data_IF_576055355177
#
_entry.id   IF_576055355177
#
_cell.length_a   1.000
_cell.length_b   1.000
_cell.length_c   1.000
_cell.angle_alpha   90.00
_cell.angle_beta   90.00
_cell.angle_gamma   90.00
#
_symmetry.space_group_name_H-M   'P 1'
#
loop_
_entity.id
_entity.type
_entity.pdbx_description
1 polymer ?
#
# COMPACT_ATOMS: atom_id res chain seq x y z
N UNK A 1 -23.71 -20.23 -39.50
CA UNK A 1 -22.50 -19.50 -39.56
C UNK A 1 -22.46 -18.19 -38.27
N UNK A 2 -24.11 -18.16 -37.89
CA UNK A 2 -24.08 -17.01 -36.55
C UNK A 2 -24.05 -18.37 -35.32
N UNK A 3 -24.88 -19.15 -35.33
CA UNK A 3 -24.16 -19.87 -33.99
C UNK A 3 -22.68 -19.76 -33.40
N UNK A 4 -21.73 -20.03 -34.29
CA UNK A 4 -20.38 -19.67 -33.98
C UNK A 4 -19.85 -18.65 -33.42
N UNK A 5 -20.71 -18.02 -33.35
CA UNK A 5 -20.26 -15.86 -33.11
C UNK A 5 -21.02 -15.77 -32.32
N UNK A 6 -22.47 -16.48 -31.96
CA UNK A 6 -23.06 -16.00 -30.89
C UNK A 6 -22.03 -16.86 -29.48
N UNK A 7 -21.75 -18.20 -29.88
CA UNK A 7 -21.19 -18.65 -28.71
C UNK A 7 -19.82 -18.19 -28.55
N UNK A 8 -18.90 -17.86 -29.12
CA UNK A 8 -17.91 -17.12 -29.21
C UNK A 8 -17.98 -15.39 -28.40
N UNK A 9 -19.18 -15.05 -28.53
CA UNK A 9 -19.54 -13.56 -27.56
C UNK A 9 -19.71 -13.92 -26.87
N UNK A 10 -20.33 -15.26 -26.24
CA UNK A 10 -21.29 -15.14 -24.93
C UNK A 10 -19.71 -15.88 -23.86
N UNK A 11 -18.65 -16.62 -24.78
CA UNK A 11 -17.55 -17.09 -23.62
C UNK A 11 -16.57 -15.65 -23.91
N UNK A 12 -16.65 -14.55 -24.75
CA UNK A 12 -16.02 -13.52 -24.24
C UNK A 12 -16.62 -12.49 -22.86
N UNK A 13 -17.75 -12.65 -22.85
CA UNK A 13 -18.93 -11.69 -21.83
C UNK A 13 -18.16 -12.33 -20.88
N UNK A 14 -18.19 -14.01 -20.55
CA UNK A 14 -18.28 -14.84 -19.79
C UNK A 14 -17.00 -14.46 -19.23
N UNK A 15 -15.81 -14.88 -19.91
CA UNK A 15 -14.98 -14.57 -19.86
C UNK A 15 -14.15 -12.99 -19.11
N UNK A 16 -14.93 -11.86 -19.33
CA UNK A 16 -15.14 -10.46 -19.33
C UNK A 16 -15.47 -10.25 -17.54
N UNK A 17 -16.99 -11.37 -17.58
CA UNK A 17 -17.49 -11.18 -16.03
C UNK A 17 -16.33 -11.94 -14.83
N UNK A 18 -15.68 -13.39 -15.09
CA UNK A 18 -15.21 -14.05 -14.82
C UNK A 18 -14.10 -13.20 -14.49
N UNK A 19 -13.12 -12.60 -15.12
CA UNK A 19 -11.72 -11.63 -14.72
C UNK A 19 -12.47 -10.46 -13.32
N UNK A 20 -13.85 -9.89 -13.51
CA UNK A 20 -14.34 -8.73 -13.12
C UNK A 20 -14.73 -9.65 -11.37
N UNK A 21 -14.61 -10.20 -11.27
CA UNK A 21 -15.19 -11.34 -10.05
C UNK A 21 -13.85 -12.06 -8.73
N UNK A 22 -12.81 -11.46 -8.94
CA UNK A 22 -11.75 -11.54 -8.10
C UNK A 22 -10.95 -10.42 -7.52
N UNK A 23 -10.69 -9.26 -8.52
CA UNK A 23 -10.24 -8.22 -8.01
C UNK A 23 -10.57 -7.62 -6.48
N UNK A 24 -11.52 -7.82 -5.99
CA UNK A 24 -12.10 -7.24 -4.53
C UNK A 24 -11.35 -7.19 -3.71
N UNK A 25 -10.88 -9.12 -3.76
CA UNK A 25 -9.84 -9.87 -2.40
C UNK A 25 -8.82 -9.39 -2.74
N UNK A 26 -8.01 -9.46 -3.58
CA UNK A 26 -6.79 -8.46 -4.22
C UNK A 26 -6.37 -7.29 -3.63
N UNK A 27 -7.94 -6.41 -3.69
CA UNK A 27 -7.70 -4.73 -3.47
C UNK A 27 -7.41 -5.12 -1.56
N UNK A 28 -8.19 -5.87 -1.27
CA UNK A 28 -8.41 -5.83 0.12
C UNK A 28 -7.19 -6.25 1.23
N UNK A 29 -6.83 -7.35 0.17
CA UNK A 29 -5.14 -7.59 0.79
C UNK A 29 -4.53 -6.98 0.42
N UNK A 30 -4.23 -6.03 -0.28
CA UNK A 30 -3.29 -4.80 -0.27
C UNK A 30 -3.50 -3.51 0.89
N UNK A 31 -4.66 -3.51 1.08
CA UNK A 31 -4.87 -2.56 2.15
C UNK A 31 -4.34 -2.53 3.73
N UNK A 32 -3.65 -3.70 3.98
CA UNK A 32 -2.29 -2.95 5.40
C UNK A 32 -1.68 -2.78 5.33
N UNK A 33 -0.67 -3.20 3.92
CA UNK A 33 0.23 -2.89 2.87
C UNK A 33 0.20 -1.42 2.82
N UNK A 34 -0.85 -0.66 2.17
CA UNK A 34 -1.17 1.11 1.94
C UNK A 34 -1.20 1.62 3.54
N UNK A 35 -1.71 0.81 4.61
CA UNK A 35 -1.83 1.59 5.81
C UNK A 35 -0.63 2.03 5.99
N UNK A 36 0.40 0.82 6.05
CA UNK A 36 1.59 0.95 6.40
C UNK A 36 2.19 1.98 5.64
N UNK A 37 2.48 2.28 4.30
CA UNK A 37 2.86 2.79 3.68
C UNK A 37 2.42 4.62 4.03
N UNK A 38 1.01 4.57 4.20
CA UNK A 38 0.63 5.67 4.48
C UNK A 38 1.16 6.43 5.89
N UNK A 39 1.54 5.69 7.06
CA UNK A 39 2.07 5.62 8.39
C UNK A 39 3.58 6.33 7.91
N UNK A 40 4.55 5.13 7.30
CA UNK A 40 5.60 5.15 7.16
C UNK A 40 6.47 6.83 6.44
N UNK A 41 5.33 7.07 6.03
CA UNK A 41 5.75 8.37 5.04
C UNK A 41 5.16 9.59 5.69
N UNK A 42 3.91 9.49 6.30
CA UNK A 42 3.24 10.51 7.42
C UNK A 42 4.39 10.76 8.61
N UNK A 43 5.36 9.59 9.15
CA UNK A 43 6.27 9.66 9.73
C UNK A 43 7.79 10.35 9.51
N UNK A 44 7.76 10.15 8.61
CA UNK A 44 9.01 10.67 7.86
C UNK A 44 8.64 12.40 7.34
N UNK A 45 7.35 12.50 7.16
CA UNK A 45 7.19 13.87 6.79
C UNK A 45 7.53 14.52 8.13
N UNK A 46 6.63 13.98 9.20
CA UNK A 46 6.81 14.51 10.54
C UNK A 46 7.96 14.69 11.29
N UNK A 47 8.49 13.91 10.77
CA UNK A 47 9.96 13.53 11.45
C UNK A 47 10.87 14.88 11.05
N UNK A 48 11.29 15.04 9.76
CA UNK A 48 11.79 15.95 8.56
C UNK A 48 10.76 17.67 9.36
N UNK A 49 9.93 17.64 9.19
CA UNK A 49 9.44 18.66 9.96
C UNK A 49 9.74 19.34 11.09
N UNK A 50 9.48 18.35 12.36
CA UNK A 50 10.53 18.13 13.69
C UNK A 50 12.05 18.83 13.88
N UNK A 51 12.91 17.95 12.66
CA UNK A 51 14.26 18.38 12.77
C UNK A 51 14.39 19.72 12.62
N UNK A 52 13.74 20.43 11.10
CA UNK A 52 13.60 21.72 10.71
C UNK A 52 13.43 22.53 11.63
N UNK A 53 12.43 22.29 12.77
CA UNK A 53 11.64 23.27 13.82
C UNK A 53 12.26 23.23 15.21
N UNK A 54 13.56 22.45 14.86
CA UNK A 54 14.84 22.34 16.00
C UNK A 54 14.03 21.37 17.09
N UNK A 55 12.99 20.71 17.43
CA UNK A 55 12.57 19.85 18.58
C UNK A 55 13.27 18.35 18.01
N UNK A 56 13.20 17.95 17.03
CA UNK A 56 13.77 16.53 17.42
C UNK A 56 15.29 16.65 16.33
N UNK A 57 16.28 16.90 17.37
CA UNK A 57 17.64 16.52 17.43
C UNK A 57 18.23 15.28 17.01
N UNK A 58 18.37 14.92 15.62
CA UNK A 58 19.47 13.86 15.18
C UNK A 58 20.84 13.79 14.72
N UNK A 59 21.44 14.75 15.03
CA UNK A 59 22.66 14.50 15.03
C UNK A 59 23.75 14.57 16.32
N UNK A 60 23.33 14.47 17.47
CA UNK A 60 23.60 14.10 18.47
C UNK A 60 23.98 12.50 18.42
N UNK A 61 24.92 12.27 19.62
CA UNK A 61 25.24 10.57 19.82
C UNK A 61 24.22 10.35 20.20
N UNK A 62 23.62 8.80 19.83
CA UNK A 62 22.06 8.49 20.96
C UNK A 62 23.76 7.68 22.23
N UNK A 63 23.55 8.48 23.55
CA UNK A 63 24.31 7.89 24.58
C UNK A 63 22.77 6.99 25.13
N UNK A 64 23.35 6.05 25.51
CA UNK A 64 22.48 5.01 26.39
C UNK A 64 22.67 5.23 27.78
N UNK A 65 21.46 6.18 27.93
CA UNK A 65 21.51 6.41 29.62
C UNK A 65 21.78 6.03 30.71
N UNK A 66 21.68 4.51 30.12
CA UNK A 66 21.32 3.24 31.29
C UNK A 66 22.22 2.37 31.10
N UNK A 67 23.46 2.52 30.37
CA UNK A 67 24.64 1.32 30.39
C UNK A 67 26.67 2.22 31.09
N UNK A 68 26.11 3.47 31.58
CA UNK A 68 27.06 4.12 32.30
C UNK A 68 27.58 3.79 33.71
N UNK A 69 26.90 2.79 34.29
CA UNK A 69 27.67 2.46 35.75
C UNK A 69 28.42 0.86 35.56
#
# INVERSE_FOLDING_TARGET
MSVERDLAQEQREAAARDKADGWVSVFVEWIPSMLLSVVMVGAMMLGMYYVEHGTLDITQPIVNQHITQ
#
